data_IF_670854846822
#
_entry.id   IF_670854846822
#
_cell.length_a   1.000
_cell.length_b   1.000
_cell.length_c   1.000
_cell.angle_alpha   90.00
_cell.angle_beta   90.00
_cell.angle_gamma   90.00
#
_symmetry.space_group_name_H-M   'P 1'
#
loop_
_entity.id
_entity.type
_entity.pdbx_description
1 polymer ?
#
# COMPACT_ATOMS: atom_id res chain seq x y z
N UNK A 1 -20.17 -9.11 7.41
CA UNK A 1 -18.66 -9.51 6.50
C UNK A 1 -19.23 -9.47 5.19
N UNK A 2 -19.49 -8.31 4.38
CA UNK A 2 -19.12 -8.25 3.21
C UNK A 2 -17.98 -8.16 2.86
N UNK A 3 -17.53 -7.91 2.28
CA UNK A 3 -16.08 -7.68 1.71
C UNK A 3 -15.56 -9.16 1.31
N UNK A 4 -15.62 -10.47 2.11
CA UNK A 4 -15.50 -11.43 1.18
C UNK A 4 -16.18 -12.12 0.02
N UNK A 5 -17.12 -11.28 -0.18
CA UNK A 5 -18.17 -11.97 -1.38
C UNK A 5 -17.90 -10.98 -2.76
N UNK A 6 -17.61 -9.94 -2.13
CA UNK A 6 -17.90 -8.42 -3.56
C UNK A 6 -16.72 -9.42 -4.38
N UNK A 7 -15.89 -9.64 -4.12
CA UNK A 7 -14.49 -10.44 -5.20
C UNK A 7 -13.81 -11.37 -5.05
N UNK A 8 -14.40 -12.42 -5.36
CA UNK A 8 -14.10 -14.13 -5.26
C UNK A 8 -12.66 -14.71 -5.87
N UNK A 9 -12.57 -13.91 -7.26
CA UNK A 9 -11.38 -14.37 -7.89
C UNK A 9 -10.12 -12.86 -7.03
N UNK A 10 -10.29 -11.97 -6.65
CA UNK A 10 -9.22 -11.35 -6.24
C UNK A 10 -8.12 -11.86 -5.11
N UNK A 11 -6.89 -11.91 -6.08
CA UNK A 11 -5.37 -12.59 -5.30
C UNK A 11 -4.77 -11.37 -4.51
N UNK A 12 -4.89 -10.30 -4.77
CA UNK A 12 -4.02 -9.60 -3.99
C UNK A 12 -4.56 -8.22 -3.80
N UNK A 13 -4.94 -7.40 -2.60
CA UNK A 13 -5.08 -5.62 -2.66
C UNK A 13 -4.04 -5.47 -2.38
N UNK A 14 -3.46 -4.38 -3.16
CA UNK A 14 -2.68 -3.78 -2.84
C UNK A 14 -2.87 -2.05 -2.02
N UNK A 15 -2.44 -1.35 -1.48
CA UNK A 15 -3.05 0.39 -1.23
C UNK A 15 -1.45 1.00 -0.78
N UNK A 16 -1.84 2.01 -2.25
CA UNK A 16 -0.60 2.84 -1.97
C UNK A 16 -1.10 4.16 -1.44
N UNK A 17 -0.59 4.66 -0.15
CA UNK A 17 -0.76 5.84 0.65
C UNK A 17 0.12 7.19 0.32
N UNK A 18 -0.53 7.88 -1.14
CA UNK A 18 -0.31 8.79 -1.47
C UNK A 18 -1.37 9.81 -1.37
N UNK A 19 -1.81 11.41 -1.53
CA UNK A 19 -2.77 12.27 -1.81
C UNK A 19 -2.05 12.29 -3.27
N UNK A 20 -0.75 12.88 -3.15
CA UNK A 20 0.05 12.94 -4.16
C UNK A 20 1.18 12.44 -4.46
N UNK A 21 1.77 11.57 -4.74
CA UNK A 21 3.13 11.14 -5.13
C UNK A 21 3.46 11.50 -6.44
N UNK A 22 4.22 12.64 -6.84
CA UNK A 22 4.84 13.23 -7.69
C UNK A 22 6.47 12.46 -7.90
N UNK A 23 6.65 11.90 -8.85
CA UNK A 23 7.71 11.65 -9.20
C UNK A 23 9.20 13.07 -8.80
N UNK A 24 10.83 12.86 -7.86
CA UNK A 24 11.55 14.07 -7.99
C UNK A 24 11.38 15.07 -9.10
N UNK A 25 11.66 16.37 -8.89
CA UNK A 25 11.82 17.33 -10.14
C UNK A 25 12.76 17.00 -11.09
N UNK A 26 13.63 16.59 -10.10
CA UNK A 26 14.85 16.22 -11.25
C UNK A 26 15.23 14.46 -11.67
N UNK A 27 13.98 13.91 -11.54
CA UNK A 27 13.54 12.38 -12.41
C UNK A 27 13.45 12.76 -13.46
N UNK A 28 14.53 12.89 -14.41
CA UNK A 28 14.44 12.16 -15.79
C UNK A 28 13.97 11.04 -16.55
N UNK A 29 13.68 9.95 -15.72
CA UNK A 29 13.30 8.91 -16.42
C UNK A 29 14.27 7.97 -15.68
N UNK A 30 13.19 6.43 -15.55
CA UNK A 30 14.06 5.47 -14.74
C UNK A 30 12.87 4.30 -14.21
N UNK A 31 13.03 3.78 -13.17
CA UNK A 31 12.60 2.66 -12.82
C UNK A 31 10.84 3.27 -11.78
N UNK A 32 10.02 2.89 -11.72
CA UNK A 32 8.67 3.25 -10.86
C UNK A 32 8.51 1.73 -10.56
N UNK A 33 8.57 1.94 -9.13
CA UNK A 33 8.18 0.35 -8.07
C UNK A 33 7.48 0.24 -6.98
N UNK A 34 6.51 -0.69 -6.50
CA UNK A 34 5.88 -1.01 -5.43
C UNK A 34 6.97 -1.78 -4.56
N UNK A 35 6.88 -0.90 -3.68
CA UNK A 35 8.07 -1.16 -2.66
C UNK A 35 7.76 -1.64 -1.41
N UNK A 36 8.21 -3.06 -0.74
CA UNK A 36 7.64 -3.27 0.83
C UNK A 36 7.90 -2.21 1.98
N UNK A 37 6.71 -1.04 2.40
CA UNK A 37 7.04 -0.45 3.42
C UNK A 37 6.34 -0.82 4.77
N UNK A 38 6.89 -1.79 5.22
CA UNK A 38 5.89 -2.83 6.30
C UNK A 38 6.74 -2.08 7.56
N UNK A 39 8.38 -1.82 7.49
CA UNK A 39 9.26 -1.14 8.31
C UNK A 39 8.62 0.65 8.58
N UNK A 40 8.29 0.95 7.47
CA UNK A 40 7.87 2.45 7.51
C UNK A 40 6.57 2.65 7.90
N UNK A 41 5.69 2.15 8.01
CA UNK A 41 4.24 1.80 8.68
C UNK A 41 3.65 2.84 9.66
N UNK A 42 4.55 2.76 10.66
CA UNK A 42 3.86 3.55 11.64
C UNK A 42 4.02 4.68 11.58
N UNK A 43 4.81 5.41 10.35
CA UNK A 43 4.60 7.12 10.20
C UNK A 43 3.81 6.94 9.62
N UNK A 44 2.74 6.32 8.38
CA UNK A 44 1.75 6.15 7.68
C UNK A 44 0.75 5.67 8.79
N UNK A 45 0.57 5.18 9.13
CA UNK A 45 -0.25 4.75 10.60
C UNK A 45 -0.85 6.18 11.39
N UNK A 46 0.21 6.92 11.81
CA UNK A 46 0.05 8.50 11.85
C UNK A 46 -0.72 9.41 10.76
N UNK A 47 -0.20 9.23 9.56
CA UNK A 47 -0.78 10.88 9.11
C UNK A 47 -2.24 10.23 8.53
N UNK A 48 -2.84 8.98 8.28
CA UNK A 48 -3.86 8.27 8.42
C UNK A 48 -5.04 8.50 9.70
N UNK A 49 -4.53 9.41 10.66
CA UNK A 49 -5.47 9.84 11.45
C UNK A 49 -7.15 9.16 11.84
N UNK A 50 -6.53 7.73 12.93
CA UNK A 50 -7.12 7.10 13.66
C UNK A 50 -8.74 6.65 12.55
N UNK A 51 -8.45 6.58 11.38
CA UNK A 51 -8.90 5.56 10.23
C UNK A 51 -8.93 4.07 11.02
N UNK A 52 -10.52 3.53 10.80
CA UNK A 52 -9.97 2.00 11.51
C UNK A 52 -9.33 1.35 10.85
N UNK A 53 -7.94 0.57 11.50
CA UNK A 53 -7.19 -0.03 11.17
C UNK A 53 -7.52 -0.94 10.36
N UNK A 54 -6.88 -0.95 9.02
CA UNK A 54 -7.17 -2.37 8.19
C UNK A 54 -5.95 -3.11 8.30
N UNK A 55 -6.34 -3.65 9.60
CA UNK A 55 -5.55 -4.80 10.86
C UNK A 55 -6.75 -5.25 11.60
N UNK A 56 -6.63 -6.75 11.57
CA UNK A 56 -7.16 -7.40 12.15
C UNK A 56 -6.18 -8.25 13.36
N UNK A 57 -6.31 -7.45 14.17
CA UNK A 57 -5.10 -7.71 15.49
C UNK A 57 -3.72 -6.93 14.80
N UNK A 58 -2.90 -8.19 15.03
CA UNK A 58 -1.55 -8.26 14.71
C UNK A 58 -1.35 -8.64 12.99
N UNK A 59 -2.36 -8.01 12.37
CA UNK A 59 -2.08 -9.22 10.97
C UNK A 59 -2.86 -7.77 9.81
N UNK A 60 -2.71 -7.99 8.87
CA UNK A 60 -3.02 -7.02 7.98
C UNK A 60 -4.66 -7.69 7.50
N UNK A 61 -5.89 -6.86 7.23
CA UNK A 61 -6.97 -7.44 7.00
C UNK A 61 -6.81 -8.26 5.21
N UNK A 62 -7.20 -9.46 5.36
CA UNK A 62 -7.41 -10.71 4.04
C UNK A 62 -9.00 -9.69 2.87
N UNK A 63 -8.35 -9.79 2.25
CA UNK A 63 -9.44 -9.32 0.95
C UNK A 63 -8.92 -10.10 -0.53
N UNK A 64 -9.93 -10.72 -0.40
CA UNK A 64 -10.01 -11.64 -1.51
C UNK A 64 -8.98 -13.25 -0.73
N UNK A 65 -7.98 -13.66 -1.50
CA UNK A 65 -6.94 -14.95 -1.47
C UNK A 65 -6.17 -14.55 -0.28
N UNK A 66 -5.52 -13.18 -0.28
CA UNK A 66 -4.17 -13.08 0.31
C UNK A 66 -4.59 -11.87 1.31
N UNK A 67 -3.60 -11.62 2.37
CA UNK A 67 -3.47 -9.91 3.36
C UNK A 67 -3.62 -8.98 2.45
N UNK A 68 -3.90 -8.05 2.60
CA UNK A 68 -3.67 -6.57 2.32
C UNK A 68 -2.13 -6.11 2.04
N UNK A 69 -1.80 -5.64 1.11
CA UNK A 69 -0.50 -5.60 0.96
C UNK A 69 -0.34 -4.03 1.21
N UNK A 70 0.71 -3.42 1.68
CA UNK A 70 0.55 -1.89 2.09
C UNK A 70 2.09 -1.63 1.55
N UNK A 71 2.08 -0.92 0.70
CA UNK A 71 3.22 -0.70 -0.43
C UNK A 71 3.76 0.54 -0.57
N UNK A 72 4.66 1.32 -0.99
CA UNK A 72 5.19 2.20 -0.84
C UNK A 72 5.96 2.23 -2.55
N UNK A 73 4.98 3.53 -3.52
CA UNK A 73 5.70 3.54 -4.90
C UNK A 73 6.87 4.86 -4.91
N UNK A 74 7.96 4.03 -5.32
CA UNK A 74 9.07 4.91 -5.31
C UNK A 74 10.01 5.12 -6.96
N UNK A 75 10.17 5.97 -6.75
CA UNK A 75 10.83 6.69 -8.27
C UNK A 75 12.99 6.50 -7.94
N UNK A 76 13.40 5.83 -8.94
CA UNK A 76 14.78 5.36 -9.05
C UNK A 76 15.38 5.77 -10.15
N UNK A 77 16.03 6.69 -10.00
CA UNK A 77 16.76 6.74 -11.38
C UNK A 77 17.78 6.09 -12.38
N UNK A 78 17.62 5.81 -13.26
CA UNK A 78 18.33 5.05 -13.69
C UNK A 78 17.34 3.50 -13.99
N UNK A 79 18.09 2.47 -14.91
CA UNK A 79 17.38 1.30 -14.77
C UNK A 79 17.89 0.15 -13.96
#
# INVERSE_FOLDING_TARGET
MLIKHMFPELVEMTVFMYDEKMPPTDWTGGVCALEDCSQTDYYKRYAMGRGQQMRDGDKWMVIGKKELRVMELTFRHGW
#
